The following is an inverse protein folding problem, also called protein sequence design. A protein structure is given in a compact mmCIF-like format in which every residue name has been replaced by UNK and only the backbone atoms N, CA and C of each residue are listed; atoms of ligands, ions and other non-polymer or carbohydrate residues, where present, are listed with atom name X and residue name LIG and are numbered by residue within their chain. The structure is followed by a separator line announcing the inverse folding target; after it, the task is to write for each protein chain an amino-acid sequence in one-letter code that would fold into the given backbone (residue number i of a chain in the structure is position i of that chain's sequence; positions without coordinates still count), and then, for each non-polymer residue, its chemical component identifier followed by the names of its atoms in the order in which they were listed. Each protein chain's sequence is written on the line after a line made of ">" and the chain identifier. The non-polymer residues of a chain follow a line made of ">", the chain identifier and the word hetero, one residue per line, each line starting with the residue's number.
data_IF_531367449061
#
_entry.id   IF_531367449061
#
_cell.length_a   1.000
_cell.length_b   1.000
_cell.length_c   1.000
_cell.angle_alpha   90.00
_cell.angle_beta   90.00
_cell.angle_gamma   90.00
#
_symmetry.space_group_name_H-M   'P 1'
#
loop_
_entity.id
_entity.type
_entity.pdbx_description
1 polymer ?
#
# COMPACT_ATOMS: atom_id res chain seq x y z
N UNK A 1 5.42 -6.77 22.18
CA UNK A 1 6.26 -5.96 21.10
C UNK A 1 6.78 -6.36 20.14
N UNK A 2 6.85 -7.40 19.58
CA UNK A 2 7.30 -7.69 18.45
C UNK A 2 5.73 -7.53 17.12
N UNK A 3 4.41 -7.69 17.36
CA UNK A 3 3.49 -6.91 16.40
C UNK A 3 3.32 -5.47 16.45
N UNK A 4 3.92 -4.49 17.34
CA UNK A 4 4.00 -3.41 16.81
C UNK A 4 5.19 -3.47 16.36
N UNK A 5 6.41 -3.47 15.94
CA UNK A 5 7.46 -3.43 14.90
C UNK A 5 7.36 -4.10 13.87
N UNK A 6 6.38 -5.50 13.40
CA UNK A 6 5.76 -5.80 12.74
C UNK A 6 5.21 -4.76 11.94
N UNK A 7 4.01 -4.00 12.74
CA UNK A 7 3.22 -3.23 12.31
C UNK A 7 3.64 -1.96 11.65
N UNK A 8 4.56 -1.83 12.25
CA UNK A 8 5.47 -0.01 12.01
C UNK A 8 6.17 -0.51 11.04
N UNK A 9 6.88 -1.93 10.73
CA UNK A 9 7.59 -2.01 9.42
C UNK A 9 6.88 -1.68 8.50
N UNK A 10 5.69 -3.08 8.34
CA UNK A 10 4.53 -3.11 7.12
C UNK A 10 3.83 -1.35 6.45
N UNK A 11 3.74 -0.75 8.27
CA UNK A 11 3.42 0.44 7.64
C UNK A 11 4.19 1.69 6.72
N UNK A 12 5.35 1.32 7.26
CA UNK A 12 6.50 2.04 6.70
C UNK A 12 6.72 1.24 5.15
N UNK A 13 6.39 0.60 5.18
CA UNK A 13 6.62 -0.16 3.46
C UNK A 13 5.72 0.03 2.50
N UNK A 14 4.31 0.36 3.24
CA UNK A 14 3.14 0.78 2.43
C UNK A 14 3.45 2.44 1.95
N UNK A 15 3.59 3.13 2.56
CA UNK A 15 4.02 4.56 2.37
C UNK A 15 5.21 4.75 1.47
N UNK A 16 6.35 3.99 1.78
CA UNK A 16 7.57 3.30 0.69
C UNK A 16 6.82 3.23 -0.35
N UNK A 17 5.97 2.05 -0.97
CA UNK A 17 5.13 1.97 -1.80
C UNK A 17 4.56 2.99 -2.69
N UNK A 18 3.85 3.82 -1.77
CA UNK A 18 3.20 5.19 -2.44
C UNK A 18 3.64 6.00 -2.69
N UNK A 19 5.00 6.76 -2.08
CA UNK A 19 6.06 7.74 -2.64
C UNK A 19 6.76 7.24 -3.50
N UNK A 20 6.85 5.91 -3.77
CA UNK A 20 7.53 5.31 -5.14
C UNK A 20 6.76 5.54 -6.29
N UNK A 21 5.39 5.24 -6.01
CA UNK A 21 4.11 5.30 -7.23
C UNK A 21 4.40 6.75 -7.46
N UNK A 22 4.36 7.51 -6.83
CA UNK A 22 4.83 9.16 -7.17
C UNK A 22 6.02 9.88 -8.01
N UNK A 23 6.82 9.26 -7.51
CA UNK A 23 8.28 9.54 -7.76
C UNK A 23 8.49 8.60 -9.27
N UNK A 24 7.43 7.84 -9.56
CA UNK A 24 7.86 6.52 -10.86
C UNK A 24 6.91 7.66 -11.95
N UNK A 25 5.77 7.97 -11.58
CA UNK A 25 5.14 8.48 -12.45
C UNK A 25 6.02 9.97 -12.62
N UNK A 26 6.53 10.85 -11.89
CA UNK A 26 6.85 11.69 -12.10
C UNK A 26 8.19 11.57 -12.80
N UNK A 27 9.14 10.72 -12.74
CA UNK A 27 10.18 10.31 -13.86
C UNK A 27 9.60 10.00 -15.38
N UNK A 28 8.20 9.07 -15.30
CA UNK A 28 8.33 8.65 -16.40
C UNK A 28 7.62 10.16 -17.63
N UNK A 29 6.48 11.04 -16.82
CA UNK A 29 6.66 12.21 -17.64
C UNK A 29 7.57 13.42 -17.63
N UNK A 30 9.01 13.46 -17.00
CA UNK A 30 9.94 14.22 -17.17
C UNK A 30 9.78 15.02 -16.04
N UNK A 31 8.93 14.97 -14.77
CA UNK A 31 8.57 16.07 -13.61
C UNK A 31 10.22 15.75 -13.23
N UNK A 32 10.65 17.18 -12.88
CA UNK A 32 11.86 17.20 -12.19
C UNK A 32 11.54 16.60 -10.23
N UNK A 33 12.10 15.74 -9.86
CA UNK A 33 12.45 15.03 -8.33
C UNK A 33 13.48 15.40 -7.80
N UNK A 34 13.01 16.61 -7.11
CA UNK A 34 14.35 17.14 -5.78
C UNK A 34 14.94 15.70 -5.20
N UNK A 35 14.37 15.15 -4.26
CA UNK A 35 14.41 13.97 -3.42
C UNK A 35 13.28 12.77 -3.16
N UNK A 36 13.84 11.96 -3.12
CA UNK A 36 13.35 10.66 -2.83
C UNK A 36 13.74 10.32 -1.74
N UNK A 37 13.02 10.14 -0.66
CA UNK A 37 13.18 9.30 0.68
C UNK A 37 12.93 8.34 1.47
N UNK A 38 13.31 7.44 1.91
CA UNK A 38 12.99 6.40 2.53
C UNK A 38 12.97 6.55 4.12
N UNK A 39 11.79 6.80 4.75
CA UNK A 39 11.76 6.78 6.14
C UNK A 39 11.71 8.34 6.43
N UNK A 40 11.58 8.64 7.91
CA UNK A 40 12.20 10.17 8.64
C UNK A 40 12.84 10.26 9.14
N UNK A 41 13.22 11.40 9.69
CA UNK A 41 14.11 11.81 10.16
C UNK A 41 15.65 12.46 10.01
N UNK A 42 16.79 12.42 10.74
CA UNK A 42 18.08 12.16 10.46
C UNK A 42 18.35 11.41 9.31
N UNK A 43 18.99 11.40 7.92
CA UNK A 43 19.79 10.85 6.63
C UNK A 43 20.58 9.93 6.80
N UNK A 44 20.55 8.84 7.15
CA UNK A 44 21.80 8.20 7.32
C UNK A 44 22.06 7.25 6.33
N UNK A 45 21.98 7.46 5.05
CA UNK A 45 22.61 7.45 3.45
C UNK A 45 21.75 8.42 2.93
N UNK A 46 22.69 9.45 2.02
CA UNK A 46 22.48 10.10 0.54
C UNK A 46 23.51 9.89 -0.31
N UNK A 47 22.66 10.06 -1.43
CA UNK A 47 23.29 9.68 -3.44
C UNK A 47 22.50 10.44 -3.93
N UNK A 48 23.40 11.18 -4.82
CA UNK A 48 22.87 12.14 -5.79
C UNK A 48 23.20 11.06 -7.11
N UNK A 49 21.93 11.16 -7.55
CA UNK A 49 21.84 10.78 -8.87
C UNK A 49 21.09 11.50 -10.22
N UNK A 50 22.01 11.99 -10.78
CA UNK A 50 21.61 13.40 -11.64
C UNK A 50 20.60 14.13 -10.97
N UNK A 51 19.43 14.66 -11.07
CA UNK A 51 19.01 15.50 -10.41
C UNK A 51 17.86 15.31 -9.00
N UNK A 52 18.04 13.89 -8.79
CA UNK A 52 17.38 13.08 -7.67
C UNK A 52 18.28 12.96 -6.23
N UNK A 53 18.25 13.62 -5.25
CA UNK A 53 18.85 13.26 -4.31
C UNK A 53 18.25 11.79 -3.67
N UNK A 54 18.38 10.86 -3.68
CA UNK A 54 17.89 9.09 -2.74
C UNK A 54 18.71 9.57 -1.18
N UNK A 55 17.49 9.47 0.11
CA UNK A 55 18.00 9.31 0.98
C UNK A 55 16.96 8.48 1.65
N UNK A 56 18.30 7.75 2.37
CA UNK A 56 17.32 7.02 3.55
C UNK A 56 17.70 7.01 4.85
N UNK A 57 16.63 7.40 5.74
CA UNK A 57 16.59 7.99 7.09
C UNK A 57 16.18 6.95 8.19
N UNK A 58 16.54 7.56 9.81
CA UNK A 58 16.74 6.48 10.39
C UNK A 58 15.41 5.74 10.91
N UNK A 59 13.85 6.27 10.68
CA UNK A 59 13.20 6.26 11.15
C UNK A 59 12.36 5.51 10.12
N UNK A 60 12.39 3.82 10.00
CA UNK A 60 11.87 3.13 8.90
C UNK A 60 10.04 4.13 8.90
N UNK A 61 9.86 4.77 9.37
CA UNK A 61 7.95 4.88 8.84
C UNK A 61 8.04 6.50 8.56
N UNK A 62 7.01 6.49 7.76
CA UNK A 62 6.98 7.68 6.24
C UNK A 62 8.14 7.54 4.88
N UNK A 63 7.86 8.60 4.28
CA UNK A 63 9.08 8.82 3.70
C UNK A 63 8.34 10.21 2.65
N UNK A 64 9.00 10.55 1.60
CA UNK A 64 8.70 11.54 0.70
C UNK A 64 9.33 11.57 -0.54
N UNK A 65 8.40 12.09 -1.57
CA UNK A 65 8.73 12.80 -2.93
C UNK A 65 8.56 13.92 -3.05
N UNK A 66 10.03 15.07 -2.93
CA UNK A 66 9.47 16.00 -3.43
C UNK A 66 10.26 16.46 -4.91
N UNK A 67 8.86 16.99 -5.38
CA UNK A 67 9.13 17.73 -6.33
C UNK A 67 8.95 18.73 -7.12
N UNK A 68 9.98 19.06 -7.79
CA UNK A 68 10.31 21.01 -8.26
C UNK A 68 8.93 21.65 -8.11
N UNK A 69 8.78 22.76 -7.53
CA UNK A 69 7.72 23.70 -7.64
C UNK A 69 6.25 22.95 -7.50
N UNK A 70 6.16 21.85 -6.38
CA UNK A 70 5.18 21.21 -6.05
C UNK A 70 4.18 22.15 -4.75
N UNK A 71 4.99 23.07 -4.29
CA UNK A 71 4.75 23.96 -2.89
C UNK A 71 3.97 25.36 -4.42
N UNK A 72 2.62 25.51 -3.32
CA UNK A 72 2.08 27.08 -4.28
C UNK A 72 2.92 28.19 -4.24
N UNK A 73 3.92 28.48 -2.89
CA UNK A 73 4.74 29.56 -3.04
C UNK A 73 5.60 29.67 -4.16
N UNK A 74 5.99 28.69 -4.43
CA UNK A 74 7.67 28.20 -5.28
C UNK A 74 7.17 28.60 -6.71
N UNK A 75 6.25 29.51 -7.40
CA UNK A 75 6.35 29.87 -8.61
C UNK A 75 8.06 29.24 -9.66
N UNK A 76 8.20 28.02 -9.47
CA UNK A 76 9.69 27.94 -10.75
C UNK A 76 9.66 28.17 -11.98
N UNK A 77 10.43 28.98 -12.00
CA UNK A 77 10.59 28.76 -13.86
C UNK A 77 11.23 27.37 -14.50
N UNK A 78 11.09 26.97 -13.76
CA UNK A 78 11.57 25.27 -14.39
C UNK A 78 10.76 24.81 -15.24
N UNK A 79 10.67 24.65 -16.52
CA UNK A 79 10.13 23.59 -17.38
C UNK A 79 9.35 22.53 -17.26
N UNK A 80 10.42 21.93 -16.16
CA UNK A 80 10.38 20.31 -15.60
C UNK A 80 9.75 20.31 -14.16
N UNK A 81 8.66 21.46 -13.72
CA UNK A 81 8.36 21.45 -12.45
C UNK A 81 6.97 21.25 -12.27
N UNK A 82 7.00 20.64 -11.09
CA UNK A 82 5.62 19.72 -11.03
C UNK A 82 4.37 20.81 -11.76
N UNK A 83 4.01 21.71 -10.90
CA UNK A 83 3.07 23.12 -11.34
C UNK A 83 3.19 23.28 -12.68
N UNK A 84 4.15 23.08 -13.46
CA UNK A 84 4.03 23.35 -15.14
C UNK A 84 4.12 22.61 -16.16
N UNK A 85 3.92 21.65 -15.65
CA UNK A 85 3.08 20.26 -16.40
C UNK A 85 1.72 20.22 -16.76
N UNK A 86 1.41 19.59 -17.29
CA UNK A 86 0.18 19.20 -17.78
C UNK A 86 -0.92 18.78 -16.70
N UNK A 87 -2.14 19.62 -16.52
CA UNK A 87 -2.75 18.68 -15.51
C UNK A 87 -3.52 17.63 -15.71
N UNK A 88 -3.69 16.80 -16.61
CA UNK A 88 -3.89 15.11 -16.66
C UNK A 88 -2.03 14.40 -16.14
N UNK A 89 -1.17 15.23 -16.02
CA UNK A 89 -0.12 14.81 -15.89
C UNK A 89 0.26 14.70 -14.33
N UNK A 90 -0.05 15.61 -13.72
CA UNK A 90 -0.35 16.04 -12.16
C UNK A 90 -1.60 15.49 -11.85
N UNK A 91 -2.39 14.90 -12.24
CA UNK A 91 -3.40 14.15 -12.08
C UNK A 91 -3.00 12.61 -11.57
N UNK A 92 -2.84 12.22 -12.73
CA UNK A 92 -2.05 10.61 -12.66
C UNK A 92 -0.90 10.21 -11.46
N UNK A 93 -0.40 11.46 -11.44
CA UNK A 93 1.14 11.69 -10.42
C UNK A 93 0.28 11.80 -8.88
N UNK A 94 -0.52 12.36 -8.66
CA UNK A 94 -0.96 12.30 -7.34
C UNK A 94 -1.64 11.06 -7.25
N UNK A 95 -2.68 10.28 -8.42
CA UNK A 95 -3.26 9.34 -8.09
C UNK A 95 -2.04 8.02 -7.94
N UNK A 96 -1.05 8.30 -8.33
CA UNK A 96 0.09 6.77 -8.83
C UNK A 96 0.31 6.51 -7.37
N UNK A 97 0.29 7.29 -6.36
CA UNK A 97 0.89 6.59 -5.15
C UNK A 97 -0.03 5.34 -4.38
N UNK A 98 -1.53 6.27 -4.49
CA UNK A 98 -2.50 5.34 -4.23
C UNK A 98 -2.44 3.72 -5.11
N UNK A 99 -2.14 4.01 -6.51
CA UNK A 99 -2.37 3.03 -7.31
C UNK A 99 -1.58 1.74 -7.36
N UNK A 100 -0.39 2.17 -6.83
CA UNK A 100 1.15 1.70 -6.20
C UNK A 100 0.21 0.15 -5.09
N UNK A 101 -0.34 1.20 -3.92
CA UNK A 101 -0.84 0.61 -3.03
C UNK A 101 -1.79 -0.47 -3.07
N UNK A 102 -2.91 -0.47 -4.31
CA UNK A 102 -3.92 -0.97 -4.92
C UNK A 102 -3.31 -2.17 -5.59
N UNK A 103 -1.91 -1.84 -6.31
CA UNK A 103 -1.65 -2.85 -6.87
C UNK A 103 -0.87 -4.01 -6.24
N UNK A 104 0.12 -3.23 -4.96
CA UNK A 104 0.76 -4.21 -3.80
C UNK A 104 -0.53 -4.96 -3.23
N UNK A 105 -1.31 -4.57 -2.87
CA UNK A 105 -2.63 -5.37 -2.64
C UNK A 105 -2.89 -6.07 -2.95
N UNK A 106 -3.35 -5.95 -4.27
CA UNK A 106 -3.65 -7.25 -5.11
C UNK A 106 -2.82 -7.89 -5.32
N UNK A 107 -1.49 -8.06 -5.62
CA UNK A 107 -0.25 -9.33 -5.44
C UNK A 107 -0.19 -10.03 -4.54
N UNK A 108 -0.28 -9.55 -3.29
CA UNK A 108 -0.17 -10.14 -2.13
C UNK A 108 -1.59 -10.86 -1.80
N UNK A 109 -2.74 -10.47 -2.43
CA UNK A 109 -4.00 -11.05 -2.31
C UNK A 109 -3.96 -12.66 -3.37
N UNK A 110 -3.62 -12.03 -4.49
CA UNK A 110 -3.47 -13.13 -5.60
C UNK A 110 -2.09 -14.45 -4.77
N UNK A 111 -1.07 -13.62 -4.57
CA UNK A 111 -0.20 -14.78 -3.75
C UNK A 111 -0.52 -15.71 -2.89
N UNK A 112 -1.62 -15.16 -1.98
CA UNK A 112 -2.24 -15.62 -0.94
C UNK A 112 -3.35 -16.59 -1.24
N UNK A 113 -3.50 -15.98 -2.29
CA UNK A 113 -4.77 -17.26 -3.22
C UNK A 113 -4.01 -18.22 -3.74
N UNK A 114 -2.68 -18.38 -4.45
CA UNK A 114 -2.39 -19.27 -5.12
C UNK A 114 -1.65 -20.38 -4.09
N UNK A 115 -1.07 -20.20 -3.42
CA UNK A 115 -0.42 -20.57 -2.09
C UNK A 115 -1.88 -21.19 -0.89
N UNK A 116 -3.14 -21.24 -1.14
CA UNK A 116 -3.87 -21.72 -0.34
C UNK A 116 -4.45 -23.34 -0.98
N UNK A 117 -3.74 -23.95 -0.26
CA UNK A 117 -4.28 -25.75 -0.48
C UNK A 117 -5.73 -25.91 -0.83
N UNK A 118 -6.85 -24.65 -0.17
CA UNK A 118 -8.15 -24.84 -0.28
C UNK A 118 -8.70 -23.94 0.98
N UNK A 119 -10.14 -23.66 0.23
CA UNK A 119 -10.86 -22.89 1.66
C UNK A 119 -11.78 -23.64 2.99
N UNK A 120 -11.40 -23.40 3.54
CA UNK A 120 -12.24 -23.83 4.87
C UNK A 120 -13.59 -23.42 4.89
N UNK A 121 -14.51 -24.42 4.33
CA UNK A 121 -15.82 -23.85 4.72
C UNK A 121 -16.26 -24.05 5.71
N UNK A 122 -17.54 -23.29 6.86
CA UNK A 122 -17.49 -23.01 7.74
C UNK A 122 -18.79 -25.22 7.79
N UNK A 123 -18.55 -25.83 8.73
CA UNK A 123 -18.78 -26.95 8.71
C UNK A 123 -19.18 -27.33 10.26
N UNK A 124 -20.93 -27.83 10.40
CA UNK A 124 -21.30 -28.41 11.39
C UNK A 124 -20.33 -29.23 12.64
N UNK A 125 -19.68 -29.02 13.31
CA UNK A 125 -18.91 -29.59 14.36
C UNK A 125 -19.46 -30.25 15.40
N UNK A 126 -20.69 -30.39 15.71
CA UNK A 126 -21.41 -31.76 16.33
C UNK A 126 -22.24 -30.09 17.05
N UNK A 127 -23.73 -30.99 18.00
CA UNK A 127 -24.22 -30.20 18.95
C UNK A 127 -23.72 -29.48 20.48
N UNK A 128 -23.88 -28.56 20.34
CA UNK A 128 -23.69 -28.02 21.95
C UNK A 128 -24.56 -28.39 22.98
N UNK A 129 -24.43 -28.99 24.15
CA UNK A 129 -25.36 -29.54 25.11
C UNK A 129 -26.00 -28.10 25.59
N UNK A 130 -27.68 -28.45 25.45
CA UNK A 130 -28.37 -26.62 26.01
C UNK A 130 -28.79 -25.79 25.04
N UNK A 131 -28.03 -26.28 23.23
CA UNK A 131 -28.67 -25.00 22.62
C UNK A 131 -29.59 -25.35 21.75
N UNK A 132 -30.33 -26.81 21.96
CA UNK A 132 -31.50 -27.21 20.78
C UNK A 132 -30.84 -27.20 19.75
N UNK A 133 -29.75 -27.44 19.28
CA UNK A 133 -28.82 -27.69 18.12
C UNK A 133 -28.93 -29.70 18.05
N UNK A 134 -29.44 -30.02 19.39
CA UNK A 134 -29.42 -31.60 19.18
C UNK A 134 -30.50 -32.24 18.38
N UNK A 135 -31.74 -31.46 18.19
CA UNK A 135 -32.43 -32.21 17.52
C UNK A 135 -32.96 -31.05 16.10
N UNK A 136 -31.82 -30.90 15.36
CA UNK A 136 -32.05 -30.26 14.06
C UNK A 136 -31.96 -30.51 12.81
N UNK A 137 -31.25 -32.03 12.83
CA UNK A 137 -31.32 -33.15 11.79
C UNK A 137 -29.30 -32.58 11.31
N UNK A 138 -29.24 -31.97 12.05
CA UNK A 138 -27.73 -31.66 11.48
C UNK A 138 -26.93 -32.85 11.42
N UNK A 139 -25.81 -33.30 11.02
CA UNK A 139 -24.60 -34.06 11.28
C UNK A 139 -23.44 -33.29 11.05
N UNK A 140 -22.58 -33.76 11.72
CA UNK A 140 -21.10 -33.06 11.97
C UNK A 140 -20.88 -33.45 10.96
N UNK A 141 -20.14 -32.68 10.62
CA UNK A 141 -19.53 -32.48 8.92
C UNK A 141 -20.48 -31.60 7.57
N UNK A 142 -21.70 -31.60 8.13
CA UNK A 142 -22.55 -30.61 7.08
C UNK A 142 -21.73 -29.57 6.97
N UNK A 143 -21.83 -29.04 5.75
CA UNK A 143 -21.74 -27.44 5.19
C UNK A 143 -23.01 -26.62 5.03
N UNK A 144 -22.33 -25.70 5.88
CA UNK A 144 -22.91 -24.35 5.49
C UNK A 144 -23.45 -23.49 3.98
N UNK A 145 -24.31 -23.93 3.13
CA UNK A 145 -24.42 -23.64 1.41
C UNK A 145 -24.92 -22.26 1.36
N UNK A 146 -25.46 -21.96 1.94
CA UNK A 146 -26.40 -20.71 2.05
C UNK A 146 -27.49 -20.37 3.44
N UNK A 147 -28.04 -18.88 3.21
CA UNK A 147 -29.51 -18.79 3.93
C UNK A 147 -30.49 -19.90 3.28
N UNK A 148 -30.75 -20.50 3.72
CA UNK A 148 -32.23 -20.87 3.38
C UNK A 148 -33.90 -19.78 3.98
N UNK A 149 -33.72 -18.99 2.58
CA UNK A 149 -35.09 -18.17 2.94
C UNK A 149 -36.42 -18.88 3.45
N UNK A 150 -36.63 -19.01 4.13
CA UNK A 150 -38.28 -19.73 4.28
C UNK A 150 -39.08 -18.44 4.26
#
# INVERSE_FOLDING_TARGET
>A
MLYIILALIMFGLLIAVHEFGHFAAAKLFGIQVNEFSIGMGPALLKKQKGDTLYSLRLFPVGGYCAMEGEDEEASSDNPRAFGNAAGWKQAIVLVAGAFMNFLTGLLIVLILYAGAAGFRVPTYGGAIEGYGTENCGLQEGDRKIGRAHV
#
